data_IF_886280810074
#
_entry.id   IF_886280810074
#
_cell.length_a   1.000
_cell.length_b   1.000
_cell.length_c   1.000
_cell.angle_alpha   90.00
_cell.angle_beta   90.00
_cell.angle_gamma   90.00
#
_symmetry.space_group_name_H-M   'P 1'
#
loop_
_entity.id
_entity.type
_entity.pdbx_description
1 polymer ?
#
# COMPACT_ATOMS: atom_id res chain seq x y z
N UNK A 1 -59.25 12.05 4.83
CA UNK A 1 -58.36 11.99 5.69
C UNK A 1 -57.54 10.62 5.70
N UNK A 2 -56.64 10.44 4.57
CA UNK A 2 -56.06 9.93 3.63
C UNK A 2 -54.45 8.98 4.75
N UNK A 3 -54.90 8.17 5.69
CA UNK A 3 -53.76 7.64 6.25
C UNK A 3 -52.49 6.91 5.56
N UNK A 4 -51.24 7.80 5.56
CA UNK A 4 -50.36 7.17 4.64
C UNK A 4 -49.45 6.29 5.76
N UNK A 5 -49.80 5.02 4.76
CA UNK A 5 -48.48 3.80 5.74
C UNK A 5 -47.09 4.36 5.67
N UNK A 6 -46.56 3.92 6.66
CA UNK A 6 -45.06 4.13 6.10
C UNK A 6 -44.14 3.43 5.17
N UNK A 7 -43.50 3.45 4.91
CA UNK A 7 -42.75 2.73 3.92
C UNK A 7 -42.04 1.56 4.48
N UNK A 8 -42.09 0.12 3.81
CA UNK A 8 -41.60 -1.18 3.97
C UNK A 8 -39.95 -1.07 4.58
N UNK A 9 -40.09 -0.79 5.86
CA UNK A 9 -38.45 -1.31 6.63
C UNK A 9 -38.46 -2.55 5.60
N UNK A 10 -37.24 -2.17 4.71
CA UNK A 10 -36.27 -2.97 4.32
C UNK A 10 -35.29 -3.95 5.22
N UNK A 11 -36.01 -4.88 6.21
CA UNK A 11 -34.80 -5.54 6.82
C UNK A 11 -34.12 -6.79 5.75
N UNK A 12 -32.97 -6.16 5.33
CA UNK A 12 -32.13 -6.74 4.66
C UNK A 12 -31.46 -7.90 5.86
N UNK A 13 -31.79 -9.01 5.97
CA UNK A 13 -30.96 -9.95 7.67
C UNK A 13 -29.71 -9.48 7.10
N UNK A 14 -28.90 -8.81 7.85
CA UNK A 14 -27.33 -9.07 7.92
C UNK A 14 -26.81 -10.18 8.08
N UNK A 15 -26.70 -10.56 6.98
CA UNK A 15 -25.78 -12.10 7.33
C UNK A 15 -25.18 -11.95 7.86
N UNK A 16 -24.72 -12.84 9.63
CA UNK A 16 -23.48 -13.02 10.08
C UNK A 16 -22.51 -13.47 9.15
N UNK A 17 -21.43 -12.72 9.46
CA UNK A 17 -19.78 -13.75 8.46
C UNK A 17 -19.84 -14.65 9.62
N UNK A 18 -19.89 -15.56 8.97
CA UNK A 18 -19.00 -17.28 10.11
C UNK A 18 -17.94 -16.85 9.75
N UNK A 19 -16.93 -17.67 10.46
CA UNK A 19 -15.28 -17.64 11.08
C UNK A 19 -15.08 -18.23 9.15
N UNK A 20 -15.85 -19.26 8.77
CA UNK A 20 -15.36 -19.48 7.35
C UNK A 20 -15.25 -18.49 6.19
N UNK A 21 -16.63 -17.24 6.46
CA UNK A 21 -16.26 -16.56 5.39
C UNK A 21 -15.30 -15.52 5.65
N UNK A 22 -14.59 -15.33 6.95
CA UNK A 22 -13.74 -14.50 7.50
C UNK A 22 -12.67 -15.25 6.63
N UNK A 23 -12.45 -16.44 6.92
CA UNK A 23 -11.02 -17.31 6.09
C UNK A 23 -11.22 -16.83 4.44
N UNK A 24 -12.21 -16.80 3.75
CA UNK A 24 -12.23 -16.64 2.57
C UNK A 24 -11.95 -15.67 2.09
N UNK A 25 -12.23 -14.49 2.90
CA UNK A 25 -11.96 -13.09 2.99
C UNK A 25 -10.51 -12.81 3.41
N UNK A 26 -9.93 -13.26 3.95
CA UNK A 26 -8.39 -13.24 4.24
C UNK A 26 -7.71 -13.84 2.80
N UNK A 27 -8.10 -14.80 2.07
CA UNK A 27 -7.51 -15.51 1.55
C UNK A 27 -7.65 -14.67 0.01
N UNK A 28 -8.81 -14.01 0.21
CA UNK A 28 -9.07 -13.10 -1.14
C UNK A 28 -8.11 -11.90 -1.23
N UNK A 29 -8.08 -11.42 -0.09
CA UNK A 29 -7.47 -10.43 -0.14
C UNK A 29 -5.86 -10.80 -0.60
N UNK A 30 -5.10 -11.76 0.10
CA UNK A 30 -3.74 -12.41 -0.35
C UNK A 30 -3.36 -12.28 -1.47
N UNK A 31 -4.68 -13.16 -2.47
CA UNK A 31 -4.88 -13.63 -3.61
C UNK A 31 -4.64 -12.08 -4.90
N UNK A 32 -5.23 -11.28 -4.11
CA UNK A 32 -5.69 -9.73 -4.73
C UNK A 32 -4.08 -8.91 -4.48
N UNK A 33 -3.78 -8.82 -3.92
CA UNK A 33 -2.90 -8.11 -3.32
C UNK A 33 -0.93 -9.16 -3.95
N UNK A 34 -1.21 -10.12 -4.29
CA UNK A 34 0.20 -10.58 -5.22
C UNK A 34 -0.38 -10.85 -6.55
N UNK A 35 -1.69 -11.17 -6.95
CA UNK A 35 -1.78 -11.23 -8.24
C UNK A 35 -1.89 -9.96 -9.35
N UNK A 36 -1.16 -9.87 -10.22
CA UNK A 36 -1.07 -8.43 -10.64
C UNK A 36 -2.74 -8.79 -11.95
N UNK A 37 -3.25 -7.31 -11.98
CA UNK A 37 -4.25 -6.63 -12.31
C UNK A 37 -5.95 -7.03 -10.91
N UNK A 38 -5.44 -7.52 -10.40
CA UNK A 38 -6.48 -8.41 -9.07
C UNK A 38 -7.03 -6.93 -8.39
N UNK A 39 -5.95 -5.93 -8.09
CA UNK A 39 -6.35 -5.00 -7.29
C UNK A 39 -6.86 -3.62 -7.96
N UNK A 40 -8.06 -3.08 -7.57
CA UNK A 40 -8.71 -2.14 -7.91
C UNK A 40 -8.81 -1.21 -6.57
N UNK A 41 -8.18 -0.04 -7.63
CA UNK A 41 -8.19 1.50 -6.91
C UNK A 41 -9.75 2.23 -6.51
N UNK A 42 -10.29 2.80 -5.57
CA UNK A 42 -11.46 3.25 -4.82
C UNK A 42 -11.16 4.39 -5.24
N UNK A 43 -9.87 5.32 -5.40
CA UNK A 43 -10.30 6.74 -5.69
C UNK A 43 -9.37 6.87 -7.25
N UNK A 44 -9.57 7.61 -7.79
CA UNK A 44 -9.26 7.62 -9.29
C UNK A 44 -6.94 8.00 -9.25
N UNK A 45 -7.13 7.41 -10.33
CA UNK A 45 -5.12 7.68 -10.28
C UNK A 45 -5.11 9.35 -10.18
N UNK A 46 -4.05 9.62 -9.65
CA UNK A 46 -3.52 11.30 -9.27
C UNK A 46 -3.16 11.53 -10.67
N UNK A 47 -2.39 10.44 -11.76
CA UNK A 47 -2.48 10.82 -12.81
C UNK A 47 -3.33 10.62 -14.05
N UNK A 48 -4.50 10.68 -13.66
CA UNK A 48 -5.88 10.12 -14.63
C UNK A 48 -5.84 11.02 -15.86
N UNK A 49 -5.50 12.19 -15.66
CA UNK A 49 -6.11 13.76 -16.14
C UNK A 49 -4.78 14.08 -16.61
N UNK A 50 -3.85 13.89 -16.31
CA UNK A 50 -2.34 14.20 -16.84
C UNK A 50 -2.01 13.02 -18.16
N UNK A 51 -2.33 14.09 -19.33
CA UNK A 51 -1.59 13.42 -20.80
C UNK A 51 -0.81 12.79 -21.11
N UNK A 52 -0.53 11.58 -21.18
CA UNK A 52 0.60 10.88 -21.36
C UNK A 52 2.00 11.21 -22.14
N UNK A 53 1.53 12.01 -23.01
CA UNK A 53 1.99 13.12 -24.03
C UNK A 53 1.13 14.19 -24.29
N UNK A 54 2.13 15.51 -23.93
CA UNK A 54 1.90 16.62 -24.69
C UNK A 54 2.24 16.31 -26.52
N UNK A 55 1.29 16.73 -27.63
CA UNK A 55 1.40 16.34 -28.69
C UNK A 55 3.06 17.11 -29.49
N UNK A 56 3.56 17.40 -28.33
CA UNK A 56 5.23 18.33 -28.66
C UNK A 56 5.83 17.23 -27.91
N UNK A 57 5.73 16.19 -26.77
CA UNK A 57 6.54 15.93 -26.02
C UNK A 57 7.34 14.71 -26.21
N UNK A 58 8.78 14.81 -25.71
CA UNK A 58 9.46 13.84 -25.43
C UNK A 58 8.90 12.73 -25.59
N UNK A 59 9.12 11.49 -26.38
CA UNK A 59 8.76 10.17 -25.90
C UNK A 59 10.00 9.80 -25.43
N UNK A 60 9.77 9.19 -23.64
CA UNK A 60 10.62 8.72 -23.20
C UNK A 60 11.43 7.72 -23.88
N UNK A 61 12.26 7.97 -23.76
CA UNK A 61 13.39 6.81 -24.84
C UNK A 61 13.16 5.23 -23.74
N UNK A 62 13.57 4.54 -24.19
CA UNK A 62 13.79 2.92 -23.74
C UNK A 62 14.55 2.42 -22.84
N UNK A 63 15.50 3.54 -22.50
CA UNK A 63 16.50 3.38 -21.18
C UNK A 63 15.84 4.25 -20.28
N UNK A 64 15.04 5.15 -20.28
CA UNK A 64 14.59 6.23 -19.11
C UNK A 64 13.37 5.64 -18.99
N UNK A 65 12.26 4.62 -19.47
CA UNK A 65 11.56 3.76 -19.21
C UNK A 65 11.67 2.54 -18.51
N UNK A 66 13.04 2.19 -18.74
CA UNK A 66 13.52 0.79 -17.93
C UNK A 66 13.84 1.29 -16.84
N UNK A 67 14.55 2.84 -16.64
CA UNK A 67 14.84 3.34 -15.45
C UNK A 67 13.56 3.66 -14.41
N UNK A 68 12.47 4.53 -15.02
CA UNK A 68 11.61 4.54 -14.43
C UNK A 68 10.43 3.31 -13.90
N UNK A 69 10.68 2.08 -14.60
CA UNK A 69 10.05 0.92 -14.94
C UNK A 69 10.50 0.24 -13.09
N UNK A 70 12.00 0.38 -12.77
CA UNK A 70 12.61 -0.06 -11.59
C UNK A 70 12.12 0.91 -10.86
N UNK A 71 11.97 1.78 -10.71
CA UNK A 71 11.64 2.74 -9.74
C UNK A 71 10.13 2.19 -9.18
N UNK A 72 9.19 2.13 -9.97
CA UNK A 72 7.39 1.55 -10.24
C UNK A 72 7.94 0.45 -9.21
N UNK A 73 8.31 -0.45 -9.89
CA UNK A 73 8.34 -1.82 -9.10
C UNK A 73 8.52 -1.91 -7.52
N UNK A 74 9.87 -0.82 -7.38
CA UNK A 74 10.30 -0.94 -6.01
C UNK A 74 9.15 -0.43 -5.18
N UNK A 75 8.23 0.86 -5.59
CA UNK A 75 6.75 1.20 -5.17
C UNK A 75 5.87 0.17 -5.35
N UNK A 76 5.87 -0.28 -6.02
CA UNK A 76 4.25 -1.33 -6.19
C UNK A 76 5.23 -2.53 -4.89
N UNK A 77 6.13 -3.20 -4.78
CA UNK A 77 7.04 -4.42 -3.84
C UNK A 77 6.40 -3.82 -2.35
N UNK A 78 6.84 -2.37 -2.37
CA UNK A 78 6.82 -1.80 -1.04
C UNK A 78 5.51 -1.97 -0.39
N UNK A 79 4.09 -1.11 -1.16
CA UNK A 79 2.81 -1.51 -1.33
C UNK A 79 2.38 -3.07 -0.93
N UNK A 80 2.69 -3.84 -1.62
CA UNK A 80 2.17 -5.15 -1.44
C UNK A 80 2.98 -5.58 0.14
N UNK A 81 4.16 -4.91 0.64
CA UNK A 81 4.47 -5.35 1.60
C UNK A 81 3.82 -4.60 2.68
N UNK A 82 3.50 -3.41 2.63
CA UNK A 82 2.41 -2.69 3.36
C UNK A 82 1.31 -3.39 3.40
N UNK A 83 0.80 -3.58 2.84
CA UNK A 83 -0.93 -4.67 2.87
C UNK A 83 -0.45 -5.89 3.93
N UNK A 84 0.77 -6.48 3.38
CA UNK A 84 0.84 -7.97 4.16
C UNK A 84 1.38 -7.21 5.76
N UNK A 85 1.36 -6.28 5.83
CA UNK A 85 2.42 -5.81 7.28
C UNK A 85 0.97 -5.00 7.93
N UNK A 86 -0.07 -4.78 7.54
CA UNK A 86 -1.02 -4.04 7.97
C UNK A 86 -1.98 -5.69 8.19
N UNK A 87 -2.79 -6.37 7.06
CA UNK A 87 -3.09 -7.79 7.16
C UNK A 87 -2.50 -8.58 8.45
N UNK A 88 -1.34 -8.83 8.66
CA UNK A 88 -0.94 -9.56 10.10
C UNK A 88 -1.15 -8.59 11.07
N UNK A 89 -0.89 -7.37 11.14
CA UNK A 89 -1.20 -6.71 12.61
C UNK A 89 -2.53 -6.62 12.60
N UNK A 90 -3.57 -6.48 12.14
CA UNK A 90 -4.68 -6.83 11.89
C UNK A 90 -5.38 -8.19 12.61
N UNK A 91 -4.50 -8.95 12.32
CA UNK A 91 -5.05 -10.22 12.37
C UNK A 91 -4.47 -10.84 13.69
N UNK A 92 -3.69 -9.90 14.70
CA UNK A 92 -3.13 -10.09 15.87
C UNK A 92 -2.91 -9.20 16.88
N UNK A 93 -4.15 -8.23 16.41
CA UNK A 93 -4.18 -6.95 16.81
C UNK A 93 -4.91 -7.37 18.47
N UNK A 94 -4.45 -6.44 19.69
CA UNK A 94 -5.29 -6.99 20.88
C UNK A 94 -6.92 -6.09 20.91
N UNK A 95 -6.70 -5.13 20.11
CA UNK A 95 -7.80 -4.55 20.43
C UNK A 95 -8.68 -4.29 18.85
N UNK A 96 -10.27 -4.46 18.98
CA UNK A 96 -11.37 -3.92 17.36
C UNK A 96 -10.61 -2.65 17.08
N UNK A 97 -10.73 -1.40 17.64
CA UNK A 97 -10.11 -0.36 17.45
C UNK A 97 -8.66 -0.14 16.65
N UNK A 98 -7.85 -0.76 17.07
CA UNK A 98 -6.55 -1.08 16.30
C UNK A 98 -6.53 -1.59 14.63
N UNK A 99 -7.36 -2.61 15.28
CA UNK A 99 -7.89 -3.48 14.22
C UNK A 99 -8.42 -3.29 13.37
N UNK A 100 -9.39 -1.94 13.12
CA UNK A 100 -10.13 -1.59 12.65
C UNK A 100 -9.45 -0.77 11.54
N UNK A 101 -8.38 -0.25 12.61
CA UNK A 101 -7.76 0.88 11.57
C UNK A 101 -6.47 0.15 10.91
N UNK A 102 -5.67 -0.55 11.36
CA UNK A 102 -4.89 -1.52 10.43
C UNK A 102 -6.19 -2.32 9.12
N UNK A 103 -7.24 -2.34 9.40
CA UNK A 103 -7.86 -3.01 7.69
C UNK A 103 -7.98 -1.84 7.27
N UNK A 104 -8.29 -0.32 7.62
CA UNK A 104 -8.66 0.84 6.62
C UNK A 104 -7.34 1.60 6.06
N UNK A 105 -6.13 1.38 6.85
CA UNK A 105 -5.09 1.42 6.30
C UNK A 105 -4.46 0.36 5.43
N UNK A 106 -4.80 -0.49 5.22
CA UNK A 106 -4.57 -2.01 4.06
C UNK A 106 -5.20 -1.20 2.98
N UNK A 107 -6.95 -1.15 3.29
CA UNK A 107 -7.82 -0.64 2.08
C UNK A 107 -7.08 0.65 1.34
N UNK A 108 -6.53 1.61 2.29
CA UNK A 108 -6.28 2.72 1.40
C UNK A 108 -4.69 2.73 0.36
N UNK A 109 -3.83 1.29 0.68
CA UNK A 109 -2.89 0.98 0.22
C UNK A 109 -2.95 0.07 -1.09
N UNK A 110 -4.42 -0.71 -1.21
CA UNK A 110 -4.84 -0.74 -2.70
C UNK A 110 -4.93 0.22 -3.47
N UNK A 111 -5.44 1.55 -2.98
CA UNK A 111 -5.43 2.80 -4.19
C UNK A 111 -4.09 2.71 -4.58
N UNK A 112 -2.64 2.98 -3.93
CA UNK A 112 -1.42 3.16 -4.56
C UNK A 112 -0.82 1.67 -5.44
N UNK A 113 -1.50 0.20 -4.53
CA UNK A 113 -1.07 -0.72 -5.53
C UNK A 113 -1.11 -0.70 -6.77
N UNK A 114 -2.81 -0.02 -6.99
CA UNK A 114 -3.11 -0.47 -8.24
C UNK A 114 -2.60 0.96 -9.30
N UNK A 115 -2.60 1.99 -8.69
CA UNK A 115 -1.99 3.20 -9.28
C UNK A 115 -0.37 2.75 -9.34
N UNK A 116 0.48 1.90 -9.09
CA UNK A 116 1.96 1.60 -9.14
C UNK A 116 1.91 0.47 -10.69
N UNK A 117 0.90 -0.07 -10.34
CA UNK A 117 0.89 -1.45 -11.31
C UNK A 117 0.01 -0.93 -12.63
N UNK A 118 -0.67 0.01 -12.92
CA UNK A 118 -1.37 0.95 -13.92
C UNK A 118 -0.04 1.32 -14.48
N UNK A 119 0.72 2.35 -13.37
CA UNK A 119 1.72 2.79 -14.13
C UNK A 119 3.02 2.05 -14.72
N UNK A 120 3.03 0.75 -14.14
CA UNK A 120 4.20 -0.65 -14.66
C UNK A 120 3.16 -0.62 -15.90
N UNK A 121 2.23 -0.73 -16.32
CA UNK A 121 1.23 -1.32 -17.20
C UNK A 121 2.31 -0.16 -18.46
N UNK A 122 1.55 1.25 -18.56
CA UNK A 122 1.93 1.94 -19.33
C UNK A 122 3.32 2.33 -19.89
N UNK A 123 4.35 2.24 -18.35
CA UNK A 123 5.79 1.69 -19.06
C UNK A 123 6.03 0.71 -19.95
N UNK A 124 5.07 -0.28 -19.93
CA UNK A 124 5.39 -1.59 -20.95
C UNK A 124 6.21 -2.29 -19.72
N UNK A 125 5.57 -2.31 -18.79
CA UNK A 125 6.58 -3.22 -17.29
C UNK A 125 5.60 -4.25 -16.23
N UNK A 126 6.16 -4.64 -15.83
CA UNK A 126 5.32 -5.24 -15.02
C UNK A 126 5.63 -5.69 -13.33
N UNK A 127 4.84 -5.70 -11.97
CA UNK A 127 5.47 -6.30 -10.76
C UNK A 127 6.12 -7.27 -10.60
N UNK A 128 7.19 -7.06 -9.49
CA UNK A 128 8.14 -8.16 -9.14
C UNK A 128 7.41 -9.83 -9.09
N UNK A 129 8.42 -10.57 -9.67
CA UNK A 129 8.10 -11.89 -9.63
C UNK A 129 8.08 -12.08 -8.04
N UNK A 130 8.86 -11.48 -7.16
CA UNK A 130 9.54 -11.97 -5.48
C UNK A 130 8.09 -11.00 -4.63
N UNK A 131 7.27 -10.79 -5.22
CA UNK A 131 5.95 -10.31 -4.41
C UNK A 131 5.21 -11.14 -3.27
N UNK A 132 5.12 -12.52 -4.23
CA UNK A 132 4.74 -13.64 -3.06
C UNK A 132 5.48 -13.61 -1.76
N UNK A 133 6.87 -13.86 -1.92
CA UNK A 133 7.97 -13.67 -1.26
C UNK A 133 8.03 -12.66 -0.23
N UNK A 134 7.72 -11.73 -0.96
CA UNK A 134 8.08 -10.32 0.12
C UNK A 134 6.84 -10.06 0.95
N UNK A 135 5.79 -10.19 0.30
CA UNK A 135 4.31 -10.91 0.91
C UNK A 135 4.34 -11.44 1.85
N UNK A 136 4.62 -12.79 1.64
CA UNK A 136 4.65 -14.09 3.11
C UNK A 136 5.42 -13.10 4.61
N UNK A 137 6.39 -12.72 3.99
CA UNK A 137 8.03 -12.18 4.98
C UNK A 137 7.02 -10.99 5.75
N UNK A 138 6.52 -9.94 5.57
CA UNK A 138 5.80 -8.95 5.74
C UNK A 138 5.12 -9.16 6.29
N UNK A 139 3.87 -10.07 6.26
CA UNK A 139 2.59 -10.35 6.79
C UNK A 139 3.10 -11.35 8.29
N UNK A 140 4.14 -12.31 8.07
CA UNK A 140 4.79 -12.45 9.13
C UNK A 140 5.62 -11.76 10.23
N UNK A 141 6.41 -10.98 9.84
CA UNK A 141 6.55 -9.45 10.55
C UNK A 141 5.26 -8.81 11.04
N UNK A 142 4.34 -8.64 10.55
CA UNK A 142 3.43 -8.15 11.16
C UNK A 142 2.34 -8.69 12.35
N UNK A 143 2.27 -9.90 11.79
CA UNK A 143 1.86 -10.68 12.84
C UNK A 143 2.38 -10.47 13.91
N UNK A 144 3.82 -10.32 14.23
CA UNK A 144 4.66 -10.12 15.14
C UNK A 144 4.83 -9.04 16.22
N UNK A 145 4.39 -7.97 15.52
CA UNK A 145 4.87 -6.43 15.35
C UNK A 145 2.91 -6.58 16.36
N UNK A 146 1.78 -6.90 15.84
CA UNK A 146 0.43 -7.23 16.55
C UNK A 146 0.88 -7.74 17.77
N UNK A 147 1.22 -8.95 17.36
CA UNK A 147 1.36 -9.79 19.18
C UNK A 147 1.96 -9.30 19.83
N UNK A 148 3.38 -8.41 19.70
CA UNK A 148 4.08 -7.61 20.70
C UNK A 148 2.78 -6.45 21.64
N UNK A 149 1.97 -6.62 20.84
CA UNK A 149 0.88 -5.38 21.41
C UNK A 149 0.64 -4.15 20.88
N UNK A 150 -0.28 -3.32 20.84
CA UNK A 150 -0.79 -2.50 19.83
C UNK A 150 0.07 -1.10 19.82
N UNK A 151 0.46 -0.76 20.95
CA UNK A 151 1.21 0.43 20.85
C UNK A 151 2.86 0.04 20.36
N UNK A 152 3.29 -0.99 19.83
CA UNK A 152 4.48 -1.55 19.03
C UNK A 152 4.24 -2.16 17.97
N UNK A 153 2.73 -2.32 17.76
CA UNK A 153 2.12 -2.36 16.03
C UNK A 153 2.00 -1.07 15.53
N UNK A 154 1.93 0.08 16.14
CA UNK A 154 1.43 1.53 15.81
C UNK A 154 2.53 1.95 15.57
N UNK A 155 3.94 1.86 16.74
CA UNK A 155 5.09 2.24 16.39
C UNK A 155 6.00 1.66 15.23
N UNK A 156 5.63 0.49 14.31
CA UNK A 156 6.28 -0.55 14.00
C UNK A 156 5.21 0.25 12.43
N UNK A 157 4.20 0.17 12.51
CA UNK A 157 3.58 1.42 11.38
C UNK A 157 4.18 2.37 11.36
N UNK A 158 4.64 3.47 12.19
CA UNK A 158 5.10 4.60 12.08
C UNK A 158 6.48 4.63 11.27
N UNK A 159 7.22 3.96 12.10
CA UNK A 159 8.78 2.96 11.32
C UNK A 159 9.00 2.80 9.78
N UNK A 160 8.52 2.18 9.61
CA UNK A 160 8.13 1.79 8.22
C UNK A 160 7.20 2.73 6.94
N UNK A 161 6.27 3.38 7.86
CA UNK A 161 5.88 4.87 7.07
C UNK A 161 7.16 5.88 6.65
N UNK A 162 7.25 5.83 7.48
CA UNK A 162 8.77 7.08 7.66
C UNK A 162 9.77 6.33 6.78
N UNK A 163 10.14 5.49 6.48
CA UNK A 163 10.92 4.72 5.09
C UNK A 163 10.49 4.64 4.25
N UNK A 164 9.11 4.99 4.06
CA UNK A 164 8.42 4.70 2.73
C UNK A 164 8.47 6.19 2.62
N UNK A 165 8.01 6.88 3.06
CA UNK A 165 8.12 8.85 2.56
C UNK A 165 9.61 9.01 1.95
N UNK A 166 10.88 8.22 3.21
CA UNK A 166 11.82 8.97 2.07
C UNK A 166 12.60 8.20 1.13
N UNK A 167 11.79 7.09 1.10
CA UNK A 167 12.06 6.08 -0.37
C UNK A 167 11.34 6.78 -1.66
N UNK A 168 10.18 7.84 -1.81
CA UNK A 168 9.11 8.22 -2.65
C UNK A 168 9.82 9.84 -2.38
N UNK A 169 10.65 10.45 -1.31
CA UNK A 169 11.51 11.41 -1.95
C UNK A 169 12.49 11.25 -2.31
N UNK A 170 13.23 10.11 -2.34
CA UNK A 170 14.43 9.89 -2.87
C UNK A 170 14.10 9.92 -4.71
N UNK A 171 12.94 9.05 -5.09
CA UNK A 171 12.35 8.34 -6.23
C UNK A 171 11.73 9.46 -6.58
N UNK A 172 11.46 10.65 -6.25
CA UNK A 172 11.24 12.03 -6.59
C UNK A 172 11.90 13.05 -7.47
N UNK A 173 13.21 12.95 -6.40
CA UNK A 173 14.12 13.61 -6.91
C UNK A 173 14.98 12.74 -8.10
N UNK A 174 14.82 11.77 -8.26
CA UNK A 174 15.46 10.96 -9.46
C UNK A 174 14.65 11.06 -11.11
N UNK A 175 13.09 11.24 -10.72
CA UNK A 175 12.26 11.29 -11.77
C UNK A 175 12.70 12.30 -12.84
N UNK A 176 12.87 11.85 -14.17
CA UNK A 176 12.55 13.30 -15.25
C UNK A 176 11.88 14.25 -14.92
N UNK A 177 12.07 15.53 -15.22
CA UNK A 177 11.13 16.33 -15.40
C UNK A 177 10.37 16.03 -15.72
N UNK A 178 10.23 15.68 -17.05
CA UNK A 178 8.89 15.05 -17.75
C UNK A 178 7.67 14.49 -17.42
N UNK A 179 8.49 13.58 -16.44
CA UNK A 179 7.55 12.15 -16.24
C UNK A 179 6.43 12.76 -15.03
N UNK A 180 5.40 13.56 -15.65
CA UNK A 180 4.49 14.61 -14.96
C UNK A 180 3.83 13.36 -14.19
N UNK A 181 3.29 12.35 -15.26
CA UNK A 181 2.43 10.97 -14.59
C UNK A 181 2.57 10.31 -13.14
N UNK A 182 4.39 9.53 -13.55
CA UNK A 182 4.83 9.11 -12.60
C UNK A 182 5.10 9.64 -11.23
N UNK A 183 5.23 11.40 -11.09
CA UNK A 183 5.09 12.09 -10.28
C UNK A 183 4.38 12.55 -9.20
N UNK A 184 3.20 12.45 -9.96
CA UNK A 184 1.77 13.03 -9.60
C UNK A 184 1.31 11.66 -8.81
N UNK A 185 1.64 10.51 -9.30
CA UNK A 185 1.59 9.55 -8.38
C UNK A 185 2.18 9.47 -7.03
N UNK A 186 4.08 9.22 -7.39
CA UNK A 186 4.29 9.37 -6.24
C UNK A 186 4.43 10.40 -4.89
N UNK A 187 3.87 11.83 -5.79
CA UNK A 187 3.40 12.99 -4.61
C UNK A 187 2.21 12.40 -3.92
N UNK A 188 0.93 11.60 -4.64
CA UNK A 188 -0.24 11.73 -3.83
C UNK A 188 0.21 10.26 -2.45
N UNK A 189 0.98 9.57 -3.09
CA UNK A 189 1.38 8.36 -2.15
C UNK A 189 2.04 8.86 -0.64
N UNK A 190 3.25 10.06 -1.38
CA UNK A 190 3.50 10.59 -0.21
C UNK A 190 2.83 11.70 1.19
N UNK A 191 1.84 12.55 0.22
CA UNK A 191 0.98 12.81 1.07
C UNK A 191 0.29 11.92 2.41
N UNK A 192 -0.26 10.49 1.46
CA UNK A 192 -0.63 9.31 2.11
C UNK A 192 -0.08 8.97 3.15
N UNK A 193 1.34 8.91 3.01
CA UNK A 193 1.84 7.58 4.26
C UNK A 193 2.42 9.04 5.30
N UNK A 194 2.47 9.99 4.99
CA UNK A 194 3.25 11.21 5.77
C UNK A 194 1.80 11.11 7.02
N UNK A 195 0.99 11.30 6.59
CA UNK A 195 -0.59 11.09 7.02
C UNK A 195 -0.76 9.94 8.52
N UNK A 196 -0.59 8.25 7.60
CA UNK A 196 -0.38 7.70 8.12
C UNK A 196 0.65 7.07 9.08
N UNK A 197 2.15 7.76 8.77
CA UNK A 197 3.09 7.92 9.73
C UNK A 197 2.16 8.62 11.09
N UNK A 198 1.86 9.82 11.14
CA UNK A 198 1.31 10.62 11.88
C UNK A 198 0.18 10.29 13.20
N UNK A 199 -0.95 9.41 11.94
CA UNK A 199 -1.96 9.07 12.82
C UNK A 199 -1.41 7.60 14.09
N UNK A 200 -0.87 7.11 13.26
CA UNK A 200 0.27 5.90 13.95
C UNK A 200 0.90 6.66 15.21
N UNK A 201 1.45 7.69 15.12
CA UNK A 201 1.74 8.37 16.42
C UNK A 201 1.09 8.72 17.27
N UNK A 202 0.28 9.89 16.87
CA UNK A 202 -1.11 10.13 17.81
C UNK A 202 -2.03 9.64 18.01
N UNK A 203 -1.93 7.78 17.79
CA UNK A 203 -2.77 6.67 18.69
C UNK A 203 -1.87 6.43 19.38
N UNK A 204 -0.65 6.26 19.55
CA UNK A 204 0.27 5.66 20.88
C UNK A 204 0.74 5.45 20.60
N UNK A 205 1.50 5.15 19.20
CA UNK A 205 2.54 4.35 18.99
C UNK A 205 4.34 4.48 19.73
N UNK A 206 4.96 3.39 20.11
CA UNK A 206 6.28 3.88 20.20
C UNK A 206 7.21 4.32 19.39
N UNK A 207 8.15 5.32 19.30
CA UNK A 207 9.15 5.48 18.47
C UNK A 207 10.29 4.38 18.84
N UNK A 208 10.41 3.50 17.59
CA UNK A 208 11.79 2.76 17.51
C UNK A 208 12.91 3.64 17.61
N UNK A 209 13.84 2.94 18.30
CA UNK A 209 15.25 3.49 18.70
C UNK A 209 16.08 3.20 16.95
N UNK A 210 17.35 3.63 17.13
CA UNK A 210 18.25 3.64 15.92
C UNK A 210 18.51 2.18 15.74
N UNK A 211 19.34 1.03 16.78
CA UNK A 211 19.06 -0.28 15.83
C UNK A 211 18.19 -1.23 14.88
N UNK A 212 16.99 -0.95 15.55
CA UNK A 212 15.49 -1.40 15.09
C UNK A 212 15.32 -0.49 14.04
N UNK A 213 15.73 0.59 13.62
CA UNK A 213 15.18 1.37 12.25
C UNK A 213 16.68 1.07 11.21
N UNK A 214 17.91 0.66 11.75
CA UNK A 214 18.73 0.21 11.27
C UNK A 214 18.61 -0.83 10.45
N UNK A 215 18.00 -1.99 11.49
CA UNK A 215 17.38 -3.76 10.89
C UNK A 215 16.32 -3.46 9.70
N UNK A 216 15.31 -2.58 9.94
CA UNK A 216 14.13 -2.38 9.19
C UNK A 216 14.94 -1.58 7.36
N UNK A 217 16.43 -0.96 7.61
CA UNK A 217 16.70 -0.19 6.89
C UNK A 217 17.35 -0.96 5.88
N UNK A 218 17.85 -2.13 6.57
CA UNK A 218 18.69 -3.12 5.70
C UNK A 218 18.04 -3.89 4.86
N UNK A 219 17.00 -4.24 5.45
CA UNK A 219 15.87 -5.20 4.99
C UNK A 219 15.18 -4.78 3.77
N UNK A 220 14.89 -3.29 3.82
CA UNK A 220 14.34 -1.89 3.05
C UNK A 220 15.73 -2.45 1.86
N UNK A 221 16.75 -1.87 1.94
CA UNK A 221 17.98 -2.05 0.64
C UNK A 221 17.96 -3.34 0.26
N UNK A 222 17.64 -4.34 1.21
CA UNK A 222 17.42 -6.05 0.49
C UNK A 222 16.15 -6.08 -0.82
N UNK A 223 15.58 -5.58 -0.52
CA UNK A 223 14.37 -5.39 -1.13
C UNK A 223 14.52 -4.68 -2.57
N UNK A 224 14.65 -3.71 -2.04
CA UNK A 224 14.68 -2.49 -3.34
C UNK A 224 15.54 -2.86 -4.17
N UNK A 225 16.76 -3.65 -4.21
CA UNK A 225 18.08 -3.82 -4.89
C UNK A 225 17.20 -5.29 -5.78
N UNK A 226 16.75 -6.30 -5.16
CA UNK A 226 16.41 -7.31 -5.68
C UNK A 226 14.81 -7.38 -6.83
N UNK A 227 14.08 -6.68 -6.34
CA UNK A 227 12.84 -5.92 -7.11
C UNK A 227 13.25 -4.87 -7.79
N UNK A 228 13.74 -4.20 -7.79
CA UNK A 228 14.60 -3.20 -9.19
C UNK A 228 14.52 -3.63 -10.85
N UNK A 229 15.00 -5.03 -10.70
CA UNK A 229 15.54 -5.60 -11.69
C UNK A 229 14.30 -6.83 -12.17
N UNK A 230 13.39 -7.38 -11.55
CA UNK A 230 12.99 -8.50 -11.31
C UNK A 230 11.52 -8.39 -10.98
#
# INVERSE_FOLDING_TARGET
MGLLMPPPTDKRQQRKISGIDQWVMGIDRVVRTISPGSTRSHRPSPAKDIPSSSAESVTLDAKTKRYISGLMRINHTGEVCAQALYQGQALTAKTETIKTAMQASAKEEEDHLAWCEERLSQLGSRPSYLNPLFYGLSFGMGAIAGAAGDKWSLGFVAATEDQVCQHLRDHLQQLPEDDLQTRAILEQMLADEEHHCEKALEHGGVAFNSPSKRLMTGLSKLMTKTTYRI
#
